data_IF_080235968789
#
_entry.id   IF_080235968789
#
_cell.length_a   1.000
_cell.length_b   1.000
_cell.length_c   1.000
_cell.angle_alpha   90.00
_cell.angle_beta   90.00
_cell.angle_gamma   90.00
#
_symmetry.space_group_name_H-M   'P 1'
#
loop_
_entity.id
_entity.type
_entity.pdbx_description
1 polymer ?
#
# COMPACT_ATOMS: atom_id res chain seq x y z
N UNK A 1 3.88 42.24 63.28
CA UNK A 1 3.30 43.21 62.37
C UNK A 1 2.83 42.79 60.95
N UNK A 2 1.33 42.40 61.16
CA UNK A 2 0.47 42.11 59.87
C UNK A 2 0.55 43.16 58.34
N UNK A 3 1.45 42.87 57.86
CA UNK A 3 1.60 43.90 56.69
C UNK A 3 0.20 43.26 55.73
N UNK A 4 -0.10 45.03 55.75
CA UNK A 4 -1.93 44.52 54.95
C UNK A 4 -1.84 44.52 53.12
N UNK A 5 -1.31 43.49 52.83
CA UNK A 5 -1.65 43.09 51.33
C UNK A 5 -2.59 43.99 50.41
N UNK A 6 -2.60 44.58 49.46
CA UNK A 6 -3.51 45.54 48.61
C UNK A 6 -4.42 44.38 47.47
N UNK A 7 -6.02 44.54 47.34
CA UNK A 7 -5.88 43.45 45.87
C UNK A 7 -5.12 44.23 45.09
N UNK A 8 -4.56 43.46 44.24
CA UNK A 8 -4.08 43.67 43.22
C UNK A 8 -4.92 43.66 41.69
N UNK A 9 -5.98 44.24 41.96
CA UNK A 9 -6.94 44.56 41.13
C UNK A 9 -7.02 46.23 41.01
N UNK A 10 -6.68 47.31 40.04
CA UNK A 10 -6.39 48.57 39.79
C UNK A 10 -7.63 49.60 40.54
N UNK A 11 -8.29 49.29 40.47
CA UNK A 11 -9.90 50.18 41.20
C UNK A 11 -10.52 49.76 42.51
N UNK A 12 -9.72 48.68 42.85
CA UNK A 12 -10.53 48.61 44.20
C UNK A 12 -10.04 49.25 45.64
N UNK A 13 -11.02 49.74 45.98
CA UNK A 13 -11.09 50.96 47.07
C UNK A 13 -11.05 50.55 48.49
N UNK A 14 -11.81 48.70 48.43
CA UNK A 14 -11.95 48.49 49.46
C UNK A 14 -11.57 46.79 49.52
N UNK A 15 -10.69 46.88 48.99
CA UNK A 15 -10.07 45.30 49.19
C UNK A 15 -8.50 44.99 50.34
N UNK A 16 -8.36 44.88 51.34
CA UNK A 16 -7.67 44.31 51.77
C UNK A 16 -7.53 42.71 51.17
N UNK A 17 -6.39 42.44 50.64
CA UNK A 17 -5.82 41.38 50.10
C UNK A 17 -5.98 40.30 50.88
N UNK A 18 -6.83 39.26 50.67
CA UNK A 18 -7.10 38.23 52.26
C UNK A 18 -6.21 36.65 51.43
N UNK A 19 -6.88 36.34 49.52
CA UNK A 19 -6.09 35.36 49.33
C UNK A 19 -4.93 35.72 48.32
N UNK A 20 -4.18 34.60 48.42
CA UNK A 20 -3.10 34.52 47.29
C UNK A 20 -3.03 33.64 46.15
N UNK A 21 -2.82 33.84 44.77
CA UNK A 21 -3.38 32.64 43.99
C UNK A 21 -1.82 32.22 44.18
N UNK A 22 -1.71 31.02 44.03
CA UNK A 22 -0.29 30.46 43.75
C UNK A 22 0.23 30.49 42.30
N UNK A 23 -0.78 30.54 41.74
CA UNK A 23 -0.02 30.17 39.96
C UNK A 23 0.09 31.43 39.33
N UNK A 24 -0.19 32.66 40.23
CA UNK A 24 -0.05 34.39 39.41
C UNK A 24 0.52 35.58 40.52
N UNK A 25 1.09 34.75 42.06
CA UNK A 25 1.54 35.45 43.11
C UNK A 25 0.35 36.67 43.31
N UNK A 26 -0.23 36.70 43.34
CA UNK A 26 -1.37 37.98 43.10
C UNK A 26 -2.25 38.00 44.38
N UNK A 27 -2.39 38.80 45.02
CA UNK A 27 -3.25 38.87 46.38
C UNK A 27 -4.52 39.32 46.25
N UNK A 28 -5.75 38.61 46.33
CA UNK A 28 -7.20 39.52 45.78
C UNK A 28 -7.85 39.60 47.11
N UNK A 29 -8.78 40.49 47.08
CA UNK A 29 -9.94 40.74 47.84
C UNK A 29 -10.62 39.10 47.65
N UNK A 30 -11.89 38.72 48.55
CA UNK A 30 -12.78 37.46 48.03
C UNK A 30 -13.35 37.70 47.05
N UNK A 31 -13.83 39.01 46.58
CA UNK A 31 -14.28 39.18 45.33
C UNK A 31 -13.90 38.84 44.23
N UNK A 32 -12.68 39.23 43.85
CA UNK A 32 -11.71 39.71 42.72
C UNK A 32 -11.35 37.87 42.67
N UNK A 33 -10.94 37.32 44.07
CA UNK A 33 -10.37 36.26 44.18
C UNK A 33 -11.62 35.29 43.22
N UNK A 34 -12.80 35.38 43.43
CA UNK A 34 -13.80 34.52 42.73
C UNK A 34 -13.83 35.25 41.00
N UNK A 35 -13.53 36.23 40.94
CA UNK A 35 -13.55 36.37 39.42
C UNK A 35 -12.73 35.94 38.83
N UNK A 36 -11.31 35.93 39.58
CA UNK A 36 -10.21 35.08 38.91
C UNK A 36 -10.41 33.95 38.90
N UNK A 37 -11.19 33.23 39.51
CA UNK A 37 -11.47 31.76 39.12
C UNK A 37 -12.12 31.06 38.39
N UNK A 38 -13.32 32.36 38.42
CA UNK A 38 -14.56 32.12 37.20
C UNK A 38 -13.66 32.46 35.61
N UNK A 39 -12.85 33.63 35.67
CA UNK A 39 -12.01 33.51 34.36
C UNK A 39 -10.96 32.47 33.47
N UNK A 40 -10.59 31.45 35.44
CA UNK A 40 -9.71 30.33 34.63
C UNK A 40 -10.73 28.99 34.50
N UNK A 41 -11.70 29.22 35.25
CA UNK A 41 -12.78 28.01 34.68
C UNK A 41 -13.39 28.40 33.31
N UNK A 42 -13.76 29.69 32.65
CA UNK A 42 -14.02 29.70 31.65
C UNK A 42 -13.30 29.24 30.63
N UNK A 43 -11.50 30.06 30.43
CA UNK A 43 -10.47 29.84 29.83
C UNK A 43 -9.97 28.47 29.94
N UNK A 44 -10.22 27.36 30.93
CA UNK A 44 -10.47 25.97 30.74
C UNK A 44 -11.57 25.56 29.96
N UNK A 45 -13.16 25.79 30.03
CA UNK A 45 -13.83 25.60 29.08
C UNK A 45 -13.85 25.60 27.72
N UNK A 46 -12.78 27.03 27.03
CA UNK A 46 -12.73 27.07 26.20
C UNK A 46 -11.25 25.26 25.33
N UNK A 47 -10.64 25.74 26.26
CA UNK A 47 -9.51 24.85 25.99
C UNK A 47 -9.95 23.12 25.61
N UNK A 48 -11.43 22.89 26.89
CA UNK A 48 -11.72 21.29 26.80
C UNK A 48 -12.64 21.60 25.62
N UNK A 49 -13.89 22.61 25.07
CA UNK A 49 -14.58 22.50 23.90
C UNK A 49 -13.26 22.45 22.36
N UNK A 50 -11.87 23.06 22.45
CA UNK A 50 -11.23 23.15 21.53
C UNK A 50 -10.42 21.57 21.55
N UNK A 51 -9.96 21.18 22.53
CA UNK A 51 -9.54 19.33 22.77
C UNK A 51 -10.49 18.46 22.36
N UNK A 52 -11.93 18.58 22.52
CA UNK A 52 -12.78 17.69 22.32
C UNK A 52 -13.26 17.77 20.61
N UNK A 53 -13.26 19.18 20.47
CA UNK A 53 -12.94 19.35 18.56
C UNK A 53 -11.76 19.03 17.62
N UNK A 54 -11.05 18.88 18.16
CA UNK A 54 -9.89 18.27 17.86
C UNK A 54 -9.84 16.49 17.97
N UNK A 55 -10.52 16.34 19.10
CA UNK A 55 -10.25 14.60 19.39
C UNK A 55 -11.37 14.20 18.33
N UNK A 56 -12.59 14.55 17.95
CA UNK A 56 -13.60 14.70 16.84
C UNK A 56 -13.08 14.60 16.17
N UNK A 57 -12.71 15.69 15.27
CA UNK A 57 -11.98 15.41 14.10
C UNK A 57 -11.05 14.14 13.44
N UNK A 58 -9.92 14.06 14.50
CA UNK A 58 -9.16 12.93 14.37
C UNK A 58 -9.79 11.61 14.70
N UNK A 59 -10.78 11.42 15.16
CA UNK A 59 -11.86 10.12 15.21
C UNK A 59 -12.60 10.40 14.32
N UNK A 60 -12.59 10.77 13.45
CA UNK A 60 -13.31 11.25 11.83
C UNK A 60 -12.90 10.79 10.81
N UNK A 61 -11.73 11.29 10.92
CA UNK A 61 -10.48 10.90 10.10
C UNK A 61 -10.20 9.60 9.42
N UNK A 62 -10.49 8.59 10.35
CA UNK A 62 -10.35 7.27 10.34
C UNK A 62 -11.18 6.67 9.65
N UNK A 63 -12.42 7.28 9.38
CA UNK A 63 -13.29 6.48 8.67
C UNK A 63 -13.45 6.56 6.74
N UNK A 64 -12.46 7.47 6.35
CA UNK A 64 -11.82 7.77 5.06
C UNK A 64 -10.86 7.28 4.92
N UNK A 65 -10.41 6.70 3.76
CA UNK A 65 -9.12 5.95 3.29
C UNK A 65 -8.45 6.70 2.78
N UNK A 66 -7.31 6.63 3.67
CA UNK A 66 -6.26 7.66 3.10
C UNK A 66 -5.87 7.72 2.03
N UNK A 67 -5.29 8.59 1.27
CA UNK A 67 -5.48 8.58 0.19
C UNK A 67 -3.87 7.72 -0.55
N UNK A 68 -3.07 7.56 0.17
CA UNK A 68 -1.72 6.72 -0.20
C UNK A 68 -2.13 4.99 0.34
N UNK A 69 -3.31 4.88 1.11
CA UNK A 69 -3.85 3.61 0.92
C UNK A 69 -4.55 3.00 -0.34
N UNK A 70 -4.89 4.19 -1.02
CA UNK A 70 -5.52 3.61 -2.83
C UNK A 70 -4.68 3.81 -3.51
N UNK A 71 -3.24 4.47 -3.27
CA UNK A 71 -2.02 4.58 -3.77
C UNK A 71 -1.70 3.06 -3.81
N UNK A 72 -1.50 2.35 -2.61
CA UNK A 72 -1.02 1.13 -2.65
C UNK A 72 -2.11 0.31 -3.02
N UNK A 73 -3.32 0.10 -3.14
CA UNK A 73 -4.50 -0.71 -3.52
C UNK A 73 -4.09 -0.38 -5.32
N UNK A 74 -3.65 0.99 -5.71
CA UNK A 74 -3.56 0.95 -7.25
C UNK A 74 -2.18 0.05 -7.76
N UNK A 75 -1.18 0.17 -6.92
CA UNK A 75 -0.30 -0.12 -7.26
C UNK A 75 -0.12 -1.45 -7.21
N UNK A 76 -0.73 -2.39 -5.83
CA UNK A 76 -1.15 -3.79 -5.87
C UNK A 76 -1.62 -4.46 -7.15
N UNK A 77 -2.57 -3.35 -7.67
CA UNK A 77 -3.45 -4.18 -9.02
C UNK A 77 -3.03 -3.82 -10.16
N UNK A 78 -1.73 -3.06 -10.31
CA UNK A 78 -1.26 -2.46 -11.44
C UNK A 78 -0.02 -3.70 -11.70
N UNK A 79 0.26 -3.36 -10.75
CA UNK A 79 1.33 -4.87 -10.35
C UNK A 79 1.04 -6.29 -10.81
N UNK A 80 0.36 -6.40 -10.12
CA UNK A 80 -0.78 -8.12 -10.56
C UNK A 80 -1.22 -8.28 -12.05
N UNK A 81 -1.60 -7.09 -13.29
CA UNK A 81 -1.99 -6.87 -14.13
C UNK A 81 -0.73 -7.08 -14.82
N UNK A 82 0.42 -6.33 -14.91
CA UNK A 82 1.56 -6.69 -15.23
C UNK A 82 2.64 -7.72 -15.13
N UNK A 83 2.27 -8.57 -13.71
CA UNK A 83 2.92 -9.88 -13.96
C UNK A 83 1.98 -10.80 -14.68
N UNK A 84 0.94 -10.96 -14.69
CA UNK A 84 0.30 -11.67 -15.30
C UNK A 84 0.42 -11.57 -16.75
N UNK A 85 -0.14 -10.78 -17.48
CA UNK A 85 0.22 -10.08 -18.68
C UNK A 85 2.06 -10.81 -19.39
N UNK A 86 2.84 -10.46 -18.74
CA UNK A 86 4.06 -11.23 -18.77
C UNK A 86 3.95 -12.47 -18.57
N UNK A 87 3.43 -13.00 -17.75
CA UNK A 87 3.42 -14.23 -17.85
C UNK A 87 2.70 -15.05 -18.82
N UNK A 88 1.56 -14.27 -19.17
CA UNK A 88 0.78 -14.93 -20.36
C UNK A 88 1.38 -14.84 -21.58
N UNK A 89 1.83 -13.86 -21.66
CA UNK A 89 3.06 -13.45 -23.23
C UNK A 89 4.29 -14.85 -23.31
N UNK A 90 4.48 -14.66 -22.05
CA UNK A 90 6.05 -15.98 -21.98
C UNK A 90 5.58 -17.64 -22.40
N UNK A 91 3.95 -17.75 -21.47
CA UNK A 91 3.37 -19.17 -22.15
C UNK A 91 2.98 -18.67 -23.37
N UNK A 92 2.60 -18.26 -24.52
CA UNK A 92 2.29 -18.10 -26.02
C UNK A 92 3.71 -18.26 -26.17
N UNK A 93 4.50 -17.30 -25.99
CA UNK A 93 6.06 -17.55 -26.93
C UNK A 93 6.41 -19.40 -26.78
N UNK A 94 6.25 -19.50 -25.50
CA UNK A 94 6.64 -21.17 -25.18
C UNK A 94 6.11 -22.11 -26.09
N UNK A 95 4.30 -21.69 -25.98
CA UNK A 95 3.53 -22.24 -26.87
C UNK A 95 3.86 -22.57 -28.67
N UNK A 96 4.28 -21.10 -28.73
CA UNK A 96 4.26 -20.92 -30.50
C UNK A 96 6.22 -22.10 -30.82
N UNK A 97 6.91 -21.41 -30.14
CA UNK A 97 8.16 -22.46 -30.18
C UNK A 97 7.89 -23.91 -30.37
N UNK A 98 6.83 -24.34 -28.93
CA UNK A 98 6.49 -26.00 -29.07
C UNK A 98 6.00 -26.26 -30.07
N UNK A 99 4.70 -25.38 -30.71
CA UNK A 99 3.92 -25.55 -32.21
C UNK A 99 4.87 -25.78 -33.12
N UNK A 100 5.88 -25.02 -33.60
CA UNK A 100 6.80 -24.58 -34.19
C UNK A 100 7.62 -26.35 -34.66
N UNK A 101 8.55 -26.56 -33.42
CA UNK A 101 9.04 -27.67 -33.62
C UNK A 101 8.41 -29.13 -33.83
N UNK A 102 7.08 -28.97 -33.09
CA UNK A 102 6.51 -30.29 -33.43
C UNK A 102 6.30 -30.11 -35.25
N UNK A 103 5.73 -29.23 -35.70
CA UNK A 103 5.30 -29.30 -37.45
C UNK A 103 6.82 -29.33 -37.87
N UNK A 104 7.86 -28.92 -37.68
CA UNK A 104 9.14 -29.54 -37.97
C UNK A 104 9.22 -30.96 -38.10
N UNK A 105 8.95 -31.66 -36.78
CA UNK A 105 9.31 -33.00 -37.03
C UNK A 105 8.57 -33.81 -37.41
N UNK A 106 6.93 -33.15 -37.75
CA UNK A 106 5.74 -33.79 -38.05
C UNK A 106 6.04 -33.60 -39.55
N UNK A 107 7.35 -32.66 -40.48
CA UNK A 107 7.36 -32.33 -42.18
C UNK A 107 8.98 -33.42 -42.09
N UNK A 108 9.26 -33.54 -41.05
CA UNK A 108 10.43 -34.85 -41.55
C UNK A 108 9.89 -35.50 -41.45
N UNK A 109 8.84 -36.33 -40.88
CA UNK A 109 8.95 -37.57 -40.74
C UNK A 109 8.00 -37.75 -41.80
N UNK A 110 6.97 -37.02 -42.42
CA UNK A 110 6.67 -36.76 -43.68
C UNK A 110 7.23 -37.17 -44.97
N UNK A 111 8.82 -36.36 -45.17
CA UNK A 111 9.59 -36.60 -46.00
C UNK A 111 10.15 -38.02 -46.19
N UNK A 112 10.42 -38.51 -44.69
CA UNK A 112 10.96 -40.32 -44.70
C UNK A 112 9.85 -41.01 -45.04
N UNK A 113 8.77 -40.74 -44.73
CA UNK A 113 7.28 -41.81 -44.88
C UNK A 113 7.37 -41.73 -46.65
N UNK A 114 7.58 -40.66 -47.18
CA UNK A 114 7.95 -40.72 -48.76
C UNK A 114 8.74 -41.18 -49.22
N UNK A 115 10.15 -41.17 -48.95
CA UNK A 115 11.59 -41.68 -49.23
C UNK A 115 10.99 -43.34 -49.19
N UNK A 116 10.35 -43.49 -48.04
CA UNK A 116 10.80 -44.99 -47.84
C UNK A 116 9.36 -45.66 -48.58
N UNK A 117 8.20 -45.04 -48.86
CA UNK A 117 7.44 -45.49 -49.89
C UNK A 117 7.92 -45.23 -51.57
N UNK A 118 8.43 -44.69 -51.69
CA UNK A 118 9.38 -44.53 -53.12
C UNK A 118 10.62 -45.63 -53.26
N UNK A 119 11.19 -45.92 -52.01
CA UNK A 119 11.72 -46.70 -52.20
C UNK A 119 11.68 -48.08 -52.02
N UNK A 120 10.59 -48.35 -51.33
CA UNK A 120 10.04 -49.50 -51.43
C UNK A 120 9.33 -50.30 -52.53
N UNK A 121 8.31 -49.33 -53.59
CA UNK A 121 7.89 -49.54 -54.47
C UNK A 121 8.71 -49.75 -55.87
N UNK A 122 9.91 -49.07 -55.99
CA UNK A 122 10.81 -48.82 -56.88
C UNK A 122 11.81 -50.30 -56.69
N UNK A 123 11.93 -50.88 -55.05
CA UNK A 123 12.85 -51.98 -54.71
C UNK A 123 14.19 -51.40 -54.46
N UNK A 124 14.59 -50.29 -54.34
CA UNK A 124 15.84 -49.34 -54.64
C UNK A 124 16.48 -48.90 -53.65
N UNK A 125 16.90 -49.70 -52.55
CA UNK A 125 17.24 -49.81 -51.46
C UNK A 125 18.55 -50.87 -51.01
N UNK A 126 19.21 -50.04 -50.20
CA UNK A 126 20.67 -50.67 -49.86
C UNK A 126 20.56 -51.18 -48.60
N UNK A 127 21.56 -51.31 -47.61
CA UNK A 127 21.72 -51.70 -46.05
C UNK A 127 22.12 -50.47 -45.51
N UNK A 128 23.13 -49.43 -46.58
CA UNK A 128 23.38 -48.01 -45.44
C UNK A 128 22.06 -47.54 -45.61
N UNK A 129 20.84 -46.96 -46.75
CA UNK A 129 19.58 -46.27 -46.38
C UNK A 129 18.85 -46.81 -45.51
N UNK A 130 18.87 -48.02 -44.97
CA UNK A 130 17.90 -48.65 -44.18
C UNK A 130 19.11 -48.30 -42.68
N UNK A 131 20.42 -48.27 -42.65
CA UNK A 131 20.90 -47.43 -41.73
C UNK A 131 20.47 -46.08 -41.30
N UNK A 132 20.51 -45.43 -42.48
CA UNK A 132 20.17 -43.43 -42.75
C UNK A 132 19.07 -43.74 -41.53
N UNK A 133 18.16 -44.01 -42.16
CA UNK A 133 16.47 -44.00 -41.90
C UNK A 133 16.09 -44.33 -40.35
N UNK A 134 17.06 -45.27 -40.27
CA UNK A 134 16.99 -45.71 -39.10
C UNK A 134 17.78 -44.74 -37.91
N UNK A 135 18.60 -44.10 -38.02
CA UNK A 135 19.50 -42.89 -37.54
C UNK A 135 18.37 -41.74 -37.64
N UNK A 136 17.96 -41.26 -38.72
CA UNK A 136 16.82 -40.36 -38.42
C UNK A 136 15.67 -40.42 -37.79
N UNK A 137 14.98 -41.54 -37.67
CA UNK A 137 13.96 -41.74 -37.24
C UNK A 137 14.58 -42.02 -35.19
N UNK A 138 15.47 -42.14 -35.15
CA UNK A 138 15.92 -42.21 -33.78
C UNK A 138 16.02 -40.51 -33.24
N UNK A 139 16.53 -39.74 -33.92
CA UNK A 139 16.85 -38.43 -33.74
C UNK A 139 15.67 -37.62 -33.90
N UNK A 140 14.55 -38.23 -33.99
CA UNK A 140 13.47 -37.17 -34.04
C UNK A 140 12.22 -38.00 -32.79
N UNK A 141 12.89 -38.78 -32.37
CA UNK A 141 12.43 -39.14 -30.44
C UNK A 141 12.75 -38.16 -29.76
#
# INVERSE_FOLDING_TARGET
MASRTSCAHLNCEKGVGVLTCSGCDKTFCRKHSNEHHQALANELSEIVIVHDDIYKQLSQDSKTRHPILQQIDEWENESFRKIREAADDARKKVQNVIAEHRQTIADRFQLIADELHTRRETEDYLEPDLVKWREELDKLK
#
